data_IF_134064763569
#
_entry.id   IF_134064763569
#
_cell.length_a   1.000
_cell.length_b   1.000
_cell.length_c   1.000
_cell.angle_alpha   90.00
_cell.angle_beta   90.00
_cell.angle_gamma   90.00
#
_symmetry.space_group_name_H-M   'P 1'
#
loop_
_entity.id
_entity.type
_entity.pdbx_description
1 polymer ?
#
# COMPACT_ATOMS: atom_id res chain seq x y z
N UNK A 1 -11.22 7.99 -68.45
CA UNK A 1 -12.64 8.25 -68.35
C UNK A 1 -13.23 6.85 -68.41
N UNK A 2 -14.66 7.31 -68.10
CA UNK A 2 -15.36 6.03 -67.87
C UNK A 2 -15.80 5.80 -66.45
N UNK A 3 -16.23 5.53 -65.75
CA UNK A 3 -17.40 4.83 -65.35
C UNK A 3 -17.38 3.27 -64.91
N UNK A 4 -18.08 3.00 -63.50
CA UNK A 4 -19.56 3.15 -63.08
C UNK A 4 -19.39 2.91 -61.62
N UNK A 5 -20.85 3.51 -60.96
CA UNK A 5 -21.07 3.02 -59.81
C UNK A 5 -21.68 1.60 -59.56
N UNK A 6 -21.42 0.66 -58.68
CA UNK A 6 -22.62 -0.38 -58.21
C UNK A 6 -22.49 -0.60 -56.75
N UNK A 7 -23.73 -0.53 -55.95
CA UNK A 7 -23.79 -1.02 -55.23
C UNK A 7 -25.32 -2.36 -54.94
N UNK A 8 -24.84 -3.12 -54.25
CA UNK A 8 -25.36 -4.49 -53.98
C UNK A 8 -25.37 -4.51 -52.14
N UNK A 9 -27.57 -4.44 -52.13
CA UNK A 9 -27.90 -4.90 -50.49
C UNK A 9 -28.73 -6.26 -50.78
N UNK A 10 -29.01 -7.01 -49.66
CA UNK A 10 -29.83 -7.69 -49.41
C UNK A 10 -29.84 -8.48 -48.11
N UNK A 11 -30.31 -7.76 -46.75
CA UNK A 11 -31.17 -8.63 -45.44
C UNK A 11 -30.32 -9.81 -44.87
N UNK A 12 -30.34 -9.78 -43.50
CA UNK A 12 -31.30 -9.83 -42.29
C UNK A 12 -32.15 -10.65 -42.17
N UNK A 13 -31.64 -11.55 -40.90
CA UNK A 13 -32.47 -10.99 -39.67
C UNK A 13 -32.13 -11.51 -38.54
N UNK A 14 -31.34 -10.83 -37.23
CA UNK A 14 -32.17 -10.31 -36.07
C UNK A 14 -32.35 -11.64 -35.11
N UNK A 15 -31.74 -11.55 -34.04
CA UNK A 15 -32.29 -11.41 -32.77
C UNK A 15 -31.19 -11.39 -31.67
N UNK A 16 -31.10 -9.95 -31.05
CA UNK A 16 -31.67 -9.47 -29.62
C UNK A 16 -30.62 -10.36 -28.50
N UNK A 17 -29.71 -9.43 -27.67
CA UNK A 17 -30.80 -8.38 -27.10
C UNK A 17 -29.68 -7.84 -26.78
N UNK A 18 -30.21 -6.10 -25.71
CA UNK A 18 -29.81 -5.08 -25.91
C UNK A 18 -28.95 -5.10 -24.24
N UNK A 19 -28.80 -4.20 -23.91
CA UNK A 19 -27.70 -3.13 -23.91
C UNK A 19 -27.30 -2.51 -22.78
N UNK A 20 -26.24 -1.93 -23.20
CA UNK A 20 -25.09 -1.00 -22.66
C UNK A 20 -24.13 -0.55 -23.51
N UNK A 21 -23.17 0.20 -23.78
CA UNK A 21 -23.83 1.60 -23.98
C UNK A 21 -22.59 2.70 -24.12
N UNK A 22 -21.95 3.15 -25.18
CA UNK A 22 -21.01 3.33 -25.63
C UNK A 22 -19.95 4.39 -24.86
N UNK A 23 -19.45 3.37 -24.26
CA UNK A 23 -18.15 4.11 -22.87
C UNK A 23 -17.30 4.87 -23.63
N UNK A 24 -16.72 5.74 -22.45
CA UNK A 24 -15.45 6.24 -22.76
C UNK A 24 -14.63 5.39 -22.06
N UNK A 25 -13.73 4.56 -22.64
CA UNK A 25 -12.93 3.61 -22.23
C UNK A 25 -10.92 4.15 -21.41
N UNK A 26 -11.47 4.92 -20.45
CA UNK A 26 -10.13 5.42 -19.93
C UNK A 26 -9.90 3.92 -18.85
N UNK A 27 -9.42 3.33 -19.32
CA UNK A 27 -8.19 2.42 -18.86
C UNK A 27 -7.43 2.96 -17.72
N UNK A 28 -6.96 2.05 -16.49
CA UNK A 28 -5.49 1.83 -16.19
C UNK A 28 -4.58 1.52 -16.90
N UNK A 29 -2.98 1.85 -16.75
CA UNK A 29 -1.87 2.11 -17.46
C UNK A 29 -1.88 2.70 -19.10
N UNK A 30 -3.21 3.85 -18.95
CA UNK A 30 -2.99 4.75 -19.94
C UNK A 30 -2.01 5.98 -19.64
N UNK A 31 -1.06 6.29 -20.72
CA UNK A 31 -0.25 7.50 -20.75
C UNK A 31 -1.11 8.73 -21.09
N UNK A 32 -0.84 10.10 -20.35
CA UNK A 32 -1.83 10.88 -20.67
C UNK A 32 -2.09 11.26 -22.39
N UNK A 33 -3.29 11.91 -22.35
CA UNK A 33 -3.89 11.93 -23.30
C UNK A 33 -3.02 12.57 -24.88
N UNK A 34 -2.74 11.64 -26.01
CA UNK A 34 -1.90 12.21 -27.04
C UNK A 34 -3.03 13.32 -27.23
N UNK A 35 -2.22 14.60 -28.49
CA UNK A 35 -2.72 15.66 -29.67
C UNK A 35 -1.74 14.75 -30.67
N UNK A 36 -3.01 14.68 -31.75
CA UNK A 36 -2.35 14.15 -32.91
C UNK A 36 -2.30 14.62 -33.95
N UNK A 37 -1.58 14.15 -34.97
CA UNK A 37 -0.67 12.93 -35.34
C UNK A 37 -0.16 12.78 -36.80
N UNK A 38 0.85 12.05 -37.51
CA UNK A 38 0.48 10.46 -37.73
C UNK A 38 1.97 9.88 -37.61
N UNK A 39 2.27 8.53 -38.08
CA UNK A 39 1.67 7.22 -37.97
C UNK A 39 2.55 6.27 -38.70
N UNK A 40 1.57 4.54 -38.37
CA UNK A 40 1.76 4.19 -38.88
C UNK A 40 3.16 2.62 -38.11
N UNK A 41 3.04 1.62 -38.23
CA UNK A 41 2.37 0.38 -38.72
C UNK A 41 2.50 -1.02 -37.93
N UNK A 42 1.28 -1.81 -37.79
CA UNK A 42 1.35 -3.36 -37.73
C UNK A 42 2.31 -4.72 -37.89
N UNK A 43 2.35 -5.72 -36.99
CA UNK A 43 0.73 -6.43 -37.02
C UNK A 43 1.45 -7.67 -36.31
N UNK A 44 0.18 -8.65 -36.20
CA UNK A 44 0.50 -9.81 -34.91
C UNK A 44 -0.69 -11.03 -35.59
N UNK A 45 -1.05 -12.13 -35.05
CA UNK A 45 -0.19 -12.52 -34.03
C UNK A 45 0.22 -14.29 -34.44
N UNK A 46 0.24 -15.54 -34.37
CA UNK A 46 -1.30 -16.17 -33.62
C UNK A 46 -0.81 -17.28 -32.47
N UNK A 47 -1.85 -17.93 -31.67
CA UNK A 47 -1.54 -18.89 -31.17
C UNK A 47 -1.51 -20.42 -31.80
N UNK A 48 -1.00 -21.16 -30.93
CA UNK A 48 -1.63 -22.76 -30.12
C UNK A 48 -1.45 -23.24 -29.07
N UNK A 49 -2.11 -24.36 -28.00
CA UNK A 49 -1.79 -24.54 -27.15
C UNK A 49 -1.89 -26.40 -27.29
N UNK A 50 -0.92 -27.48 -26.84
CA UNK A 50 -2.07 -28.81 -26.63
C UNK A 50 -0.74 -29.91 -26.08
N UNK A 51 -1.24 -29.92 -24.72
CA UNK A 51 -0.94 -31.52 -24.13
C UNK A 51 0.55 -32.40 -23.72
N UNK A 52 0.24 -32.74 -22.89
CA UNK A 52 1.66 -33.39 -22.22
C UNK A 52 1.66 -34.77 -22.50
N UNK A 53 2.32 -35.95 -23.31
CA UNK A 53 2.88 -36.95 -22.44
C UNK A 53 3.95 -37.40 -23.71
N UNK A 54 5.14 -38.04 -22.84
CA UNK A 54 6.44 -38.51 -23.25
C UNK A 54 6.99 -39.34 -22.88
N UNK A 55 6.36 -40.21 -21.95
CA UNK A 55 6.95 -41.39 -21.63
C UNK A 55 8.30 -41.81 -20.94
N UNK A 56 8.22 -42.29 -19.64
CA UNK A 56 8.99 -42.34 -18.10
C UNK A 56 10.29 -43.69 -18.62
N UNK A 57 11.25 -43.91 -18.82
CA UNK A 57 12.13 -44.89 -18.24
C UNK A 57 13.40 -44.64 -17.00
N UNK A 58 14.02 -45.59 -16.47
CA UNK A 58 13.08 -46.68 -15.63
C UNK A 58 12.75 -47.16 -14.53
N UNK A 59 11.91 -47.97 -13.88
CA UNK A 59 11.89 -48.23 -12.81
C UNK A 59 12.74 -49.05 -12.31
N UNK A 60 12.70 -49.13 -10.78
CA UNK A 60 14.10 -50.08 -9.88
C UNK A 60 13.27 -50.52 -8.41
N UNK A 61 12.63 -50.41 -7.79
CA UNK A 61 11.90 -50.85 -6.77
C UNK A 61 12.75 -50.93 -5.49
N UNK A 62 12.32 -50.50 -4.11
CA UNK A 62 12.08 -50.61 -3.03
C UNK A 62 11.28 -49.52 -2.31
N UNK A 63 10.64 -49.51 -1.64
CA UNK A 63 9.39 -50.55 -1.53
C UNK A 63 8.66 -50.65 -0.14
N UNK A 64 7.28 -50.19 -0.09
CA UNK A 64 6.69 -50.16 1.00
C UNK A 64 7.21 -49.37 2.39
N UNK A 65 8.66 -49.25 2.91
CA UNK A 65 9.18 -48.97 4.03
C UNK A 65 9.50 -47.40 4.34
N UNK A 66 9.92 -46.89 2.95
CA UNK A 66 10.06 -45.45 2.63
C UNK A 66 8.64 -44.27 2.97
N UNK A 67 7.73 -45.62 2.55
CA UNK A 67 6.10 -45.06 2.21
C UNK A 67 5.55 -44.83 4.10
N UNK A 68 6.41 -45.93 4.58
CA UNK A 68 5.33 -45.98 5.86
C UNK A 68 6.63 -45.42 6.95
N UNK A 69 7.26 -44.73 6.48
CA UNK A 69 8.47 -43.53 7.36
C UNK A 69 7.84 -42.38 6.78
N UNK A 70 7.07 -41.75 5.65
CA UNK A 70 6.49 -40.60 5.26
C UNK A 70 5.03 -40.39 5.96
N UNK A 71 4.53 -40.95 6.50
CA UNK A 71 3.37 -41.23 6.83
C UNK A 71 2.92 -41.09 8.61
N UNK A 72 3.78 -41.72 8.96
CA UNK A 72 3.95 -41.56 10.72
C UNK A 72 4.93 -39.98 10.80
N UNK A 73 5.54 -39.37 10.06
CA UNK A 73 6.16 -37.96 10.68
C UNK A 73 4.82 -36.93 11.09
N UNK A 74 3.50 -36.91 10.80
CA UNK A 74 2.81 -36.12 10.92
C UNK A 74 2.41 -36.17 12.06
N UNK A 75 3.12 -36.22 13.14
CA UNK A 75 2.75 -35.46 14.39
C UNK A 75 4.09 -35.11 15.43
N UNK A 76 4.29 -34.03 15.91
CA UNK A 76 5.17 -33.44 16.61
C UNK A 76 6.53 -32.70 15.60
N UNK A 77 6.52 -31.52 15.13
CA UNK A 77 7.38 -30.37 15.42
C UNK A 77 8.42 -30.68 14.73
N UNK A 78 8.87 -31.19 13.29
CA UNK A 78 9.68 -31.37 12.18
C UNK A 78 10.30 -29.70 12.24
N UNK A 79 11.39 -28.86 12.05
CA UNK A 79 11.50 -27.19 11.71
C UNK A 79 12.07 -28.10 10.58
N UNK A 80 11.66 -26.97 9.58
CA UNK A 80 11.79 -26.61 8.51
C UNK A 80 13.52 -26.62 8.52
N UNK A 81 14.56 -27.35 7.54
CA UNK A 81 16.17 -26.83 8.03
C UNK A 81 16.50 -26.39 6.17
N UNK A 82 16.20 -25.18 6.21
CA UNK A 82 16.43 -24.26 5.00
C UNK A 82 17.08 -23.07 5.34
N UNK A 83 18.28 -22.46 4.80
CA UNK A 83 18.78 -21.12 5.12
C UNK A 83 17.38 -20.36 5.00
N UNK A 84 17.01 -19.18 5.79
CA UNK A 84 15.96 -18.61 6.06
C UNK A 84 14.58 -19.37 7.35
N UNK A 85 15.06 -21.20 7.89
CA UNK A 85 13.96 -21.52 8.62
C UNK A 85 13.73 -20.73 10.15
N UNK A 86 14.69 -19.99 10.51
CA UNK A 86 14.80 -19.00 12.02
C UNK A 86 13.79 -17.80 11.36
N UNK A 87 14.01 -17.00 10.54
CA UNK A 87 13.55 -16.08 9.75
C UNK A 87 11.73 -16.50 9.27
N UNK A 88 11.42 -17.44 8.54
CA UNK A 88 10.30 -17.74 8.33
C UNK A 88 9.22 -17.94 9.49
N UNK A 89 10.02 -18.70 10.76
CA UNK A 89 9.35 -18.97 11.73
C UNK A 89 9.25 -17.18 12.49
N UNK A 90 10.21 -16.46 12.44
CA UNK A 90 10.04 -15.19 13.08
C UNK A 90 8.92 -14.21 12.15
N UNK A 91 8.67 -14.61 11.24
CA UNK A 91 7.18 -13.89 10.25
C UNK A 91 5.99 -14.68 10.50
N UNK A 92 6.19 -15.76 10.46
CA UNK A 92 4.57 -17.16 10.84
C UNK A 92 4.30 -16.63 11.97
N UNK A 93 5.20 -16.49 13.38
CA UNK A 93 4.53 -15.71 14.67
C UNK A 93 4.28 -14.88 14.77
N UNK A 94 4.69 -13.43 13.97
CA UNK A 94 4.66 -12.50 14.57
C UNK A 94 3.67 -11.51 13.48
N UNK A 95 3.44 -11.76 11.99
CA UNK A 95 3.08 -11.43 10.67
C UNK A 95 1.50 -11.22 11.42
N UNK A 96 1.05 -11.96 12.21
CA UNK A 96 -0.60 -11.71 12.78
C UNK A 96 -0.92 -10.40 13.94
N UNK A 97 0.34 -10.16 14.36
CA UNK A 97 -0.13 -9.55 14.93
C UNK A 97 0.64 -7.51 14.57
N UNK A 98 0.91 -7.74 13.52
CA UNK A 98 1.38 -6.81 12.54
C UNK A 98 -0.04 -6.46 11.72
N UNK A 99 -0.76 -5.08 11.66
CA UNK A 99 -1.84 -4.28 10.73
C UNK A 99 -1.51 -3.22 9.74
N UNK A 100 -2.26 -3.59 9.16
CA UNK A 100 -1.89 -2.42 8.35
C UNK A 100 -3.45 -1.38 8.80
N UNK A 101 -3.01 0.26 8.74
CA UNK A 101 -3.16 1.36 9.48
C UNK A 101 -3.49 2.31 8.12
N UNK A 102 -4.38 3.14 8.49
CA UNK A 102 -5.09 3.83 7.37
C UNK A 102 -5.84 5.11 7.73
N UNK A 103 -5.59 6.07 7.70
CA UNK A 103 -6.21 7.07 7.42
C UNK A 103 -6.59 8.00 6.14
N UNK A 104 -7.35 8.90 5.88
CA UNK A 104 -8.07 10.16 4.62
C UNK A 104 -6.81 9.81 3.44
N UNK A 105 -5.44 10.61 4.29
CA UNK A 105 -4.70 10.71 3.48
C UNK A 105 -3.70 10.25 3.22
N UNK A 106 -3.35 8.82 3.57
CA UNK A 106 -1.82 8.16 4.36
C UNK A 106 -2.33 6.59 4.49
N UNK A 107 -1.41 5.46 5.05
CA UNK A 107 -1.01 4.87 5.47
C UNK A 107 0.13 4.35 5.97
N UNK A 108 0.08 3.36 6.85
CA UNK A 108 1.39 2.81 7.51
C UNK A 108 0.95 1.21 8.37
N UNK A 109 1.92 0.97 9.02
CA UNK A 109 1.90 0.03 9.61
C UNK A 109 1.83 0.11 10.93
N UNK A 110 1.45 -1.05 12.13
CA UNK A 110 1.01 -1.08 13.11
C UNK A 110 0.72 -1.97 14.41
N UNK A 111 1.72 -1.99 15.34
CA UNK A 111 1.73 -3.34 15.96
C UNK A 111 0.77 -3.81 17.23
N UNK A 112 0.05 -4.52 17.00
CA UNK A 112 -0.57 -5.56 18.11
C UNK A 112 0.06 -5.72 19.30
N UNK A 113 -0.06 -5.31 20.74
CA UNK A 113 0.82 -5.02 21.80
C UNK A 113 0.26 -6.14 22.66
N UNK A 114 -1.29 -5.99 22.81
CA UNK A 114 -2.86 -6.44 23.77
C UNK A 114 -3.87 -7.13 23.05
N UNK A 115 -3.87 -8.18 23.85
CA UNK A 115 -5.53 -8.85 23.51
C UNK A 115 -6.85 -8.01 23.25
N UNK A 116 -6.43 -6.94 24.04
CA UNK A 116 -7.70 -5.82 24.01
C UNK A 116 -8.19 -4.58 22.72
N UNK A 117 -7.08 -5.14 21.55
CA UNK A 117 -7.15 -4.10 20.35
C UNK A 117 -6.16 -3.14 20.42
N UNK A 118 -5.41 -2.97 21.93
CA UNK A 118 -3.89 -2.15 21.85
C UNK A 118 -3.14 -2.21 20.53
N UNK A 119 -2.88 -1.20 20.04
CA UNK A 119 -1.95 -1.24 18.92
C UNK A 119 -1.42 0.34 19.04
N UNK A 120 0.33 -0.39 18.72
CA UNK A 120 1.35 0.96 18.83
C UNK A 120 1.51 1.45 17.24
N UNK A 121 2.14 2.55 17.27
CA UNK A 121 2.27 2.92 15.93
C UNK A 121 2.66 3.91 15.66
N UNK A 122 3.37 5.06 14.54
CA UNK A 122 4.13 6.15 14.91
C UNK A 122 2.93 6.95 14.81
N UNK A 123 3.60 8.54 15.55
CA UNK A 123 2.34 9.63 15.28
C UNK A 123 2.15 10.29 14.20
N UNK A 124 3.14 9.90 13.15
CA UNK A 124 3.39 10.61 11.79
C UNK A 124 2.17 9.95 11.39
N UNK A 125 2.37 8.61 11.42
CA UNK A 125 1.01 7.59 9.95
C UNK A 125 -0.46 8.18 10.75
N UNK A 126 -0.64 8.51 11.74
CA UNK A 126 -1.86 8.65 12.17
C UNK A 126 -2.24 10.32 12.47
N UNK A 127 -0.92 11.54 12.13
CA UNK A 127 -1.52 13.20 12.75
C UNK A 127 -2.78 13.41 11.49
N UNK A 128 -3.23 13.91 12.64
CA UNK A 128 -5.22 14.54 12.02
C UNK A 128 -5.71 13.96 12.50
N UNK A 129 -5.71 12.58 12.50
CA UNK A 129 -7.17 11.33 12.53
C UNK A 129 -7.33 11.45 14.00
N UNK A 130 -8.94 11.36 14.71
CA UNK A 130 -9.20 11.12 15.65
C UNK A 130 -9.27 9.28 15.96
N UNK A 131 -9.29 8.82 14.51
CA UNK A 131 -10.25 7.87 14.38
C UNK A 131 -9.21 7.40 12.80
N UNK A 132 -9.26 5.67 13.17
CA UNK A 132 -8.23 5.17 11.45
C UNK A 132 -8.66 3.44 11.40
N UNK A 133 -8.54 3.48 9.99
CA UNK A 133 -9.01 1.74 10.10
C UNK A 133 -7.50 1.28 10.49
N UNK A 134 -7.99 -0.19 10.29
CA UNK A 134 -7.00 -1.22 10.93
C UNK A 134 -7.18 -2.47 10.49
N UNK A 135 -6.55 -2.42 9.56
CA UNK A 135 -6.86 -4.14 8.76
C UNK A 135 -5.44 -5.16 9.55
N UNK A 136 -6.55 -6.54 9.51
CA UNK A 136 -5.54 -7.48 10.41
C UNK A 136 -4.90 -8.59 9.39
N UNK A 137 -4.06 -9.39 8.86
CA UNK A 137 -3.57 -10.23 7.87
C UNK A 137 -4.85 -11.59 7.81
N UNK A 138 -5.60 -11.33 6.41
CA UNK A 138 -6.27 -12.67 6.13
C UNK A 138 -5.68 -13.85 6.58
N UNK A 139 -6.71 -14.88 7.13
CA UNK A 139 -6.13 -16.18 7.35
C UNK A 139 -6.38 -17.42 6.78
N UNK A 140 -7.02 -16.74 5.26
CA UNK A 140 -7.12 -17.42 3.96
C UNK A 140 -5.23 -17.30 3.05
N UNK A 141 -4.90 -18.49 2.73
CA UNK A 141 -3.96 -18.37 1.30
C UNK A 141 -4.74 -17.90 0.33
N UNK A 142 -5.79 -17.42 0.27
CA UNK A 142 -6.35 -16.56 -0.69
C UNK A 142 -6.24 -14.73 -1.33
N UNK A 143 -5.17 -15.02 -0.44
CA UNK A 143 -4.42 -13.44 -0.62
C UNK A 143 -4.92 -11.85 0.12
N UNK A 144 -6.16 -11.54 -0.40
CA UNK A 144 -6.63 -10.72 -0.40
C UNK A 144 -7.49 -9.83 1.02
N UNK A 145 -7.53 -9.05 1.80
CA UNK A 145 -8.30 -8.27 2.80
C UNK A 145 -9.62 -8.41 2.39
N UNK A 146 -10.58 -8.07 3.45
CA UNK A 146 -12.23 -8.37 3.37
C UNK A 146 -12.76 -7.80 4.55
N UNK A 147 -13.52 -7.01 4.31
CA UNK A 147 -14.94 -6.46 5.63
C UNK A 147 -14.72 -7.17 7.06
N UNK A 148 -14.39 -8.31 7.06
CA UNK A 148 -14.22 -9.49 7.76
C UNK A 148 -12.91 -8.80 9.05
N UNK A 149 -11.96 -8.33 8.15
CA UNK A 149 -10.19 -8.18 8.58
C UNK A 149 -10.31 -7.10 9.06
N UNK A 150 -10.67 -5.96 8.53
CA UNK A 150 -10.88 -4.16 8.59
C UNK A 150 -11.83 -4.13 10.16
N UNK A 151 -11.14 -2.91 11.19
CA UNK A 151 -11.49 -2.66 12.41
C UNK A 151 -11.43 -1.26 12.44
N UNK A 152 -12.25 -0.46 13.14
CA UNK A 152 -11.95 1.26 13.24
C UNK A 152 -10.82 0.71 14.66
N UNK A 153 -10.45 2.09 14.87
CA UNK A 153 -9.77 2.50 16.30
C UNK A 153 -9.45 3.75 16.32
N UNK A 154 -9.74 4.19 17.66
CA UNK A 154 -9.22 5.63 18.36
C UNK A 154 -8.26 6.11 17.98
N UNK A 155 -7.67 6.77 18.33
CA UNK A 155 -6.37 7.84 19.01
C UNK A 155 -6.68 7.80 20.33
N UNK A 156 -5.78 7.29 20.93
CA UNK A 156 -5.71 6.97 22.55
C UNK A 156 -4.45 7.79 23.32
N UNK A 157 -3.49 7.93 22.81
CA UNK A 157 -2.66 8.82 23.54
C UNK A 157 -1.21 8.91 22.39
N UNK A 158 -0.93 9.79 22.49
CA UNK A 158 0.42 10.15 21.32
C UNK A 158 1.11 11.16 21.92
N UNK A 159 2.85 11.10 21.62
CA UNK A 159 3.77 11.42 21.71
C UNK A 159 4.49 11.21 20.56
N UNK A 160 4.55 12.61 20.25
CA UNK A 160 5.19 13.94 19.10
C UNK A 160 6.77 14.05 18.98
N UNK A 161 7.10 13.96 20.40
CA UNK A 161 8.68 13.79 20.34
C UNK A 161 9.27 12.42 20.33
N UNK A 162 8.34 11.67 20.50
CA UNK A 162 8.89 10.19 20.55
C UNK A 162 8.64 9.61 19.09
N UNK A 163 7.53 10.34 18.22
CA UNK A 163 7.05 9.63 17.21
C UNK A 163 6.42 8.14 17.43
N UNK A 164 5.85 8.46 18.69
CA UNK A 164 4.78 7.58 19.00
C UNK A 164 3.53 7.25 19.12
N UNK A 165 2.69 6.54 18.60
CA UNK A 165 1.22 6.72 18.85
C UNK A 165 0.45 5.24 19.30
N UNK A 166 -0.76 5.26 20.64
CA UNK A 166 -1.21 4.22 20.81
C UNK A 166 -2.85 4.46 20.04
N UNK A 167 -3.23 3.62 19.44
CA UNK A 167 -4.57 3.53 18.95
C UNK A 167 -5.14 2.14 19.75
N UNK A 168 -6.48 2.45 19.73
CA UNK A 168 -7.41 1.34 20.40
C UNK A 168 -8.45 0.79 19.38
N UNK A 169 -9.06 -0.40 19.42
CA UNK A 169 -9.87 -0.80 18.40
C UNK A 169 -10.83 -0.26 19.33
N UNK A 170 -12.39 -0.18 18.11
CA UNK A 170 -13.68 0.44 18.96
C UNK A 170 -14.30 -0.83 18.73
N UNK A 171 -14.08 -1.95 18.58
CA UNK A 171 -14.52 -3.20 18.25
C UNK A 171 -13.97 -4.42 18.53
N UNK A 172 -14.53 -5.39 18.55
CA UNK A 172 -13.45 -6.82 19.27
C UNK A 172 -12.94 -7.20 17.94
N UNK A 173 -11.21 -7.05 18.55
CA UNK A 173 -10.41 -7.96 17.72
C UNK A 173 -10.79 -8.79 17.35
N UNK A 174 -10.27 -9.07 16.25
CA UNK A 174 -10.48 -10.71 15.78
C UNK A 174 -10.24 -11.96 16.31
N UNK A 175 -10.69 -13.09 16.04
CA UNK A 175 -10.44 -14.63 16.93
C UNK A 175 -9.02 -14.72 16.89
N UNK A 176 -8.37 -14.98 17.70
CA UNK A 176 -6.71 -15.54 18.30
C UNK A 176 -6.08 -14.86 17.64
N UNK A 177 -6.38 -13.31 17.54
CA UNK A 177 -5.68 -12.31 17.82
C UNK A 177 -4.01 -12.38 18.50
N UNK A 178 -2.97 -11.94 17.65
CA UNK A 178 -1.61 -11.92 18.12
C UNK A 178 -1.13 -10.97 18.82
N UNK A 179 -0.47 -10.96 19.71
CA UNK A 179 0.52 -9.86 20.13
C UNK A 179 1.93 -9.88 20.16
N UNK A 180 2.88 -9.43 19.93
CA UNK A 180 4.24 -8.88 19.89
C UNK A 180 4.66 -8.72 21.45
N UNK A 181 5.70 -9.31 21.78
CA UNK A 181 5.75 -9.43 22.83
C UNK A 181 7.14 -8.02 22.85
N UNK A 182 7.47 -7.63 24.45
CA UNK A 182 8.25 -6.32 24.09
C UNK A 182 9.84 -6.91 24.90
N UNK A 183 10.28 -6.62 23.76
CA UNK A 183 12.21 -7.13 24.03
C UNK A 183 13.04 -6.55 24.92
N UNK A 184 14.31 -6.21 24.72
CA UNK A 184 15.23 -5.33 25.28
C UNK A 184 16.11 -5.26 24.54
N UNK A 185 16.79 -3.95 24.74
CA UNK A 185 17.83 -3.32 24.46
C UNK A 185 19.34 -4.35 24.30
N UNK A 186 19.80 -5.22 25.46
CA UNK A 186 20.43 -5.69 25.71
C UNK A 186 20.27 -7.34 24.90
N UNK A 187 18.82 -7.76 23.81
CA UNK A 187 19.18 -8.16 22.76
C UNK A 187 19.75 -8.28 21.65
N UNK A 188 20.06 -6.65 21.19
CA UNK A 188 20.80 -6.28 20.27
C UNK A 188 22.08 -5.73 20.57
N UNK A 189 23.31 -5.49 19.57
CA UNK A 189 24.12 -4.94 19.33
C UNK A 189 24.62 -4.28 17.81
N UNK A 190 25.38 -3.03 17.68
CA UNK A 190 25.61 -3.35 16.32
C UNK A 190 26.36 -4.66 15.96
N UNK A 191 26.23 -4.84 14.29
CA UNK A 191 26.29 -6.11 13.66
C UNK A 191 25.39 -7.24 14.03
N UNK A 192 24.27 -7.15 15.18
CA UNK A 192 23.24 -7.89 15.24
C UNK A 192 21.95 -7.97 14.56
N UNK A 193 21.48 -9.24 13.49
CA UNK A 193 20.30 -9.27 12.66
C UNK A 193 19.46 -9.10 13.37
N UNK A 194 18.40 -8.09 12.73
CA UNK A 194 17.06 -7.34 12.97
C UNK A 194 15.78 -7.60 11.74
N UNK A 195 15.12 -8.14 12.06
CA UNK A 195 13.68 -8.12 10.98
C UNK A 195 12.32 -7.04 11.23
N UNK A 196 11.96 -6.93 10.14
CA UNK A 196 10.97 -5.51 9.90
C UNK A 196 9.93 -6.20 9.06
N UNK A 197 8.49 -6.14 9.84
CA UNK A 197 7.50 -6.66 9.30
C UNK A 197 6.53 -5.87 8.75
N UNK A 198 6.37 -5.15 7.76
CA UNK A 198 4.83 -3.87 7.21
C UNK A 198 4.54 -4.32 6.50
N UNK A 199 4.36 -2.67 5.51
CA UNK A 199 3.37 -2.81 4.24
C UNK A 199 3.96 -1.83 3.71
N UNK A 200 5.35 -1.88 3.06
CA UNK A 200 5.70 -1.20 1.67
C UNK A 200 5.08 -0.98 0.59
N UNK A 201 4.57 0.49 0.31
CA UNK A 201 4.57 0.57 -1.05
C UNK A 201 3.19 0.24 -1.88
N UNK A 202 1.84 0.15 -1.13
CA UNK A 202 1.16 -0.74 -1.51
C UNK A 202 0.87 -2.22 -1.21
N UNK A 203 2.23 -3.14 -0.98
CA UNK A 203 2.35 -4.45 -0.88
C UNK A 203 2.12 -4.60 1.10
N UNK A 204 1.77 -5.83 0.54
CA UNK A 204 1.15 -6.17 2.64
C UNK A 204 1.80 -6.91 3.66
N UNK A 205 2.24 -6.99 4.38
CA UNK A 205 2.87 -7.92 5.62
C UNK A 205 4.07 -8.34 4.72
N UNK A 206 4.80 -7.82 4.22
CA UNK A 206 6.32 -7.84 3.44
C UNK A 206 7.03 -7.97 4.49
N UNK A 207 8.24 -9.20 4.69
CA UNK A 207 8.91 -9.39 5.53
C UNK A 207 10.63 -8.73 5.23
N UNK A 208 11.26 -8.06 5.63
CA UNK A 208 12.45 -7.90 5.15
C UNK A 208 13.17 -7.51 6.68
N UNK A 209 14.30 -8.13 6.67
CA UNK A 209 16.09 -8.41 7.18
C UNK A 209 17.11 -7.71 6.86
N UNK A 210 17.97 -7.09 7.98
CA UNK A 210 19.02 -6.79 7.91
C UNK A 210 19.60 -6.72 9.60
N UNK A 211 20.54 -5.66 9.33
CA UNK A 211 21.42 -5.64 10.74
C UNK A 211 21.64 -4.24 11.23
N UNK A 212 21.79 -4.20 12.28
CA UNK A 212 22.14 -2.96 13.64
C UNK A 212 23.11 -2.24 13.21
N UNK A 213 23.06 -0.93 12.71
CA UNK A 213 24.39 -0.12 12.13
C UNK A 213 25.12 0.66 12.86
N UNK A 214 23.86 0.96 14.01
CA UNK A 214 24.06 2.12 15.37
C UNK A 214 22.91 2.28 16.17
N UNK A 215 22.88 2.12 17.71
CA UNK A 215 22.25 2.45 18.48
C UNK A 215 22.39 4.27 18.52
N UNK A 216 21.87 5.04 18.75
CA UNK A 216 22.28 6.27 18.88
C UNK A 216 20.78 6.67 19.78
N UNK A 217 21.31 7.28 21.21
CA UNK A 217 20.80 7.57 22.06
C UNK A 217 20.53 8.96 21.93
N UNK A 218 18.95 9.87 22.48
CA UNK A 218 19.26 11.15 22.24
C UNK A 218 19.01 11.71 20.61
N UNK A 219 18.70 10.77 19.68
CA UNK A 219 19.10 11.41 17.86
C UNK A 219 17.36 12.30 17.88
N UNK A 220 18.25 13.54 17.12
CA UNK A 220 16.95 14.00 16.41
C UNK A 220 16.69 13.99 14.89
N UNK A 221 15.33 14.04 14.63
CA UNK A 221 14.99 14.00 13.37
C UNK A 221 13.62 14.80 13.07
N UNK A 222 12.85 14.63 11.89
CA UNK A 222 11.73 15.35 11.65
C UNK A 222 11.30 15.42 10.55
N UNK A 223 10.43 14.49 10.69
CA UNK A 223 9.46 13.91 9.57
C UNK A 223 8.23 15.20 8.72
N UNK A 224 8.48 16.53 9.34
CA UNK A 224 7.59 17.58 8.19
C UNK A 224 8.75 18.65 8.63
N UNK A 225 8.43 19.94 8.24
CA UNK A 225 9.45 20.99 7.92
C UNK A 225 9.31 21.66 9.41
N UNK A 226 7.63 21.77 10.35
CA UNK A 226 7.22 22.25 11.17
C UNK A 226 7.62 21.64 12.75
N UNK A 227 7.47 20.23 12.95
CA UNK A 227 8.20 19.85 13.77
C UNK A 227 9.02 18.93 13.88
N UNK A 228 9.94 18.96 15.51
CA UNK A 228 11.18 18.51 15.57
C UNK A 228 10.68 16.66 16.43
N UNK A 229 11.57 15.45 16.24
CA UNK A 229 11.59 14.91 17.02
C UNK A 229 12.91 14.32 17.90
N UNK A 230 13.16 13.58 19.01
CA UNK A 230 14.20 13.16 19.86
C UNK A 230 13.69 12.09 20.54
N UNK A 231 14.01 11.00 19.88
CA UNK A 231 14.28 9.63 20.74
C UNK A 231 15.20 8.66 21.30
N UNK A 232 15.96 7.94 21.90
CA UNK A 232 16.93 6.44 21.40
C UNK A 232 16.23 5.81 20.32
N UNK A 233 17.06 5.90 19.09
CA UNK A 233 16.89 4.94 17.66
C UNK A 233 18.01 3.96 17.59
N UNK A 234 17.36 2.96 16.93
CA UNK A 234 18.30 2.29 16.19
C UNK A 234 18.14 2.28 14.41
N UNK A 235 19.50 2.48 14.15
CA UNK A 235 19.45 2.73 12.60
C UNK A 235 19.90 1.39 12.30
N UNK A 236 19.19 0.84 11.27
CA UNK A 236 19.22 0.10 10.60
C UNK A 236 18.92 -0.66 9.01
N UNK A 237 20.05 -1.47 8.49
CA UNK A 237 20.41 -1.29 7.25
C UNK A 237 19.04 -2.34 6.99
N UNK A 238 18.39 -2.51 7.43
CA UNK A 238 17.17 -3.06 7.08
C UNK A 238 15.63 -2.51 6.05
N UNK A 239 15.63 -2.67 5.14
CA UNK A 239 14.87 -2.05 4.16
C UNK A 239 13.95 -1.85 4.65
N UNK A 240 13.21 -0.61 4.47
CA UNK A 240 12.11 0.48 5.62
C UNK A 240 11.48 1.60 4.14
N UNK A 241 10.71 1.16 3.41
CA UNK A 241 10.11 1.97 2.47
C UNK A 241 8.62 2.40 3.29
N UNK A 242 7.64 3.76 2.43
CA UNK A 242 6.84 4.07 3.08
C UNK A 242 5.89 3.26 3.13
N UNK A 243 5.12 3.27 4.44
CA UNK A 243 4.05 2.00 4.90
C UNK A 243 4.64 1.00 5.90
N UNK A 244 5.77 0.89 5.94
CA UNK A 244 6.76 0.12 6.82
C UNK A 244 6.73 1.02 8.42
N UNK A 245 6.82 2.41 8.20
CA UNK A 245 6.42 3.02 9.43
C UNK A 245 5.56 2.88 10.51
N UNK A 246 5.47 2.78 11.46
CA UNK A 246 4.90 2.15 12.58
C UNK A 246 4.77 0.15 13.23
N UNK A 247 5.70 -0.07 12.02
CA UNK A 247 5.82 -1.62 11.72
C UNK A 247 6.84 -1.83 13.22
N UNK A 248 6.95 -3.82 12.85
CA UNK A 248 7.92 -3.56 14.59
C UNK A 248 8.92 -3.44 13.67
N UNK A 249 10.35 -3.71 14.60
CA UNK A 249 11.54 -4.09 13.99
C UNK A 249 11.85 -5.15 15.52
N UNK A 250 12.43 -6.20 15.14
CA UNK A 250 12.33 -6.99 16.17
C UNK A 250 13.83 -7.59 15.84
N UNK A 251 14.15 -8.61 17.38
CA UNK A 251 15.16 -9.19 17.53
C UNK A 251 14.96 -10.46 17.14
N UNK A 252 16.36 -11.16 16.83
CA UNK A 252 16.48 -12.44 16.15
C UNK A 252 15.69 -13.86 17.60
N UNK A 253 14.94 -13.37 18.81
CA UNK A 253 14.19 -13.90 19.43
C UNK A 253 12.46 -13.82 18.98
N UNK A 254 12.58 -13.00 18.08
CA UNK A 254 11.08 -12.32 17.69
C UNK A 254 10.36 -11.17 18.57
N UNK A 255 10.88 -11.07 19.72
CA UNK A 255 10.41 -9.77 20.50
C UNK A 255 10.86 -8.57 19.78
N UNK A 256 9.82 -7.36 20.40
CA UNK A 256 9.64 -6.47 19.71
C UNK A 256 11.49 -5.18 20.71
N UNK A 257 12.12 -4.89 19.39
CA UNK A 257 13.08 -4.19 19.86
C UNK A 257 12.79 -2.63 19.50
N UNK A 258 12.40 -2.12 18.34
CA UNK A 258 11.89 -0.75 18.48
C UNK A 258 10.48 -0.94 17.25
N UNK A 259 10.04 0.90 16.87
CA UNK A 259 9.22 0.95 15.63
C UNK A 259 9.72 1.22 14.66
N UNK A 260 9.86 0.64 13.63
CA UNK A 260 10.14 1.06 12.56
C UNK A 260 9.65 2.90 12.06
N UNK A 261 10.13 4.01 11.59
CA UNK A 261 9.84 5.25 11.90
C UNK A 261 10.36 6.19 10.59
N UNK A 262 11.59 5.93 10.17
CA UNK A 262 12.11 7.16 9.33
C UNK A 262 13.01 6.23 8.32
N UNK A 263 13.97 7.04 7.37
CA UNK A 263 14.65 6.79 6.58
C UNK A 263 15.62 8.24 6.26
N UNK A 264 16.57 8.21 6.22
CA UNK A 264 17.32 9.84 6.10
C UNK A 264 17.74 9.67 4.38
N UNK A 265 18.08 10.59 4.19
CA UNK A 265 18.65 10.34 2.67
C UNK A 265 20.02 9.66 2.55
N UNK A 266 20.36 8.97 1.59
CA UNK A 266 21.12 7.93 1.62
C UNK A 266 20.86 6.23 1.26
N UNK A 267 21.65 5.51 1.17
CA UNK A 267 21.27 4.15 1.19
C UNK A 267 21.35 3.14 2.22
N UNK A 268 20.52 2.65 2.74
CA UNK A 268 19.95 1.93 3.98
C UNK A 268 20.45 2.32 5.18
N UNK A 269 19.73 3.52 5.22
CA UNK A 269 19.96 4.49 6.31
C UNK A 269 18.72 4.92 7.28
N UNK A 270 18.16 3.57 7.74
CA UNK A 270 16.68 3.73 8.21
C UNK A 270 16.95 3.30 9.53
N UNK A 271 15.73 3.93 10.09
CA UNK A 271 15.63 4.05 11.74
C UNK A 271 14.68 3.78 11.99
N UNK A 272 14.60 2.84 13.99
CA UNK A 272 13.50 2.38 14.54
C UNK A 272 13.43 3.47 15.75
N UNK A 273 12.81 4.16 16.30
CA UNK A 273 12.59 4.54 17.49
C UNK A 273 12.65 3.09 18.33
N UNK A 274 13.51 2.96 19.84
CA UNK A 274 14.01 2.09 20.31
C UNK A 274 12.82 1.70 21.50
N UNK A 275 12.70 0.37 21.42
CA UNK A 275 12.15 -0.74 22.78
C UNK A 275 12.13 0.23 24.25
N UNK A 276 13.87 0.82 24.37
CA UNK A 276 13.88 2.02 25.35
C UNK A 276 12.19 3.27 25.70
N UNK A 277 12.31 3.76 24.21
CA UNK A 277 11.30 5.03 24.21
C UNK A 277 9.80 4.67 24.10
N UNK A 278 9.73 3.20 23.96
CA UNK A 278 8.09 2.94 23.75
C UNK A 278 8.16 2.30 25.28
N UNK A 279 9.02 1.82 25.80
CA UNK A 279 8.80 1.53 27.15
C UNK A 279 8.35 3.20 27.90
N UNK A 280 8.74 3.70 27.96
CA UNK A 280 9.13 5.22 28.47
C UNK A 280 7.60 5.81 28.08
N UNK A 281 7.35 5.80 26.34
CA UNK A 281 5.93 6.05 26.09
C UNK A 281 4.68 5.14 26.96
N UNK A 282 5.17 4.23 27.32
CA UNK A 282 4.20 3.08 27.68
C UNK A 282 3.81 3.03 29.54
N UNK A 283 4.72 3.26 30.14
CA UNK A 283 4.76 4.46 31.35
C UNK A 283 3.99 5.08 32.12
N UNK A 284 3.80 6.63 30.50
CA UNK A 284 3.28 7.60 30.89
C UNK A 284 1.72 7.50 30.45
N UNK A 285 0.98 8.20 30.93
CA UNK A 285 -0.32 8.68 30.96
C UNK A 285 -1.19 9.45 29.95
N UNK A 286 0.24 10.39 29.76
CA UNK A 286 -0.39 11.73 29.21
C UNK A 286 -0.03 12.10 27.77
N UNK A 287 -0.85 12.50 26.89
CA UNK A 287 -0.18 12.90 25.44
C UNK A 287 1.40 14.07 26.02
N UNK A 288 2.69 13.82 24.82
CA UNK A 288 3.48 14.60 24.79
C UNK A 288 3.91 15.19 23.44
N UNK A 289 3.39 16.63 23.47
CA UNK A 289 3.22 17.42 22.07
C UNK A 289 4.21 17.99 22.20
N UNK A 290 5.34 17.88 20.61
CA UNK A 290 6.52 18.14 20.37
C UNK A 290 6.36 19.98 20.41
N UNK A 291 7.35 20.77 20.90
CA UNK A 291 7.59 21.93 20.86
C UNK A 291 7.78 22.36 19.34
N UNK A 292 6.67 23.31 18.62
CA UNK A 292 6.60 23.75 17.06
C UNK A 292 8.35 24.08 16.78
N UNK A 293 8.83 23.92 15.76
CA UNK A 293 10.20 24.91 15.62
C UNK A 293 10.26 26.28 16.05
N UNK A 294 8.90 27.17 15.96
CA UNK A 294 9.00 27.92 16.44
C UNK A 294 7.43 28.63 16.61
N UNK A 295 7.43 29.73 17.62
CA UNK A 295 6.28 29.63 17.49
C UNK A 295 4.95 30.54 16.49
N UNK A 296 4.18 29.78 16.41
CA UNK A 296 3.20 30.33 15.20
C UNK A 296 2.20 31.91 15.12
N UNK A 297 3.21 32.63 14.38
CA UNK A 297 2.52 34.06 14.28
C UNK A 297 3.52 34.82 13.02
N UNK A 298 2.90 35.24 12.45
CA UNK A 298 3.43 36.01 11.11
C UNK A 298 3.25 35.28 9.86
N UNK A 299 2.14 35.49 9.28
CA UNK A 299 2.58 35.11 7.59
C UNK A 299 3.45 35.70 7.17
N UNK A 300 4.63 34.81 6.67
CA UNK A 300 5.73 35.50 5.70
C UNK A 300 5.82 34.36 4.99
N UNK A 301 5.57 34.58 3.35
CA UNK A 301 5.67 33.44 2.31
C UNK A 301 6.66 32.51 2.28
N UNK A 302 6.79 30.90 2.96
CA UNK A 302 7.84 30.29 2.17
C UNK A 302 6.89 29.79 1.33
N UNK A 303 7.96 29.89 -0.06
CA UNK A 303 7.43 29.42 -1.27
C UNK A 303 6.93 27.94 -1.25
N UNK A 304 5.69 27.73 -0.71
CA UNK A 304 4.70 26.63 -0.93
C UNK A 304 4.61 26.22 -2.44
N UNK A 305 5.26 24.93 -2.30
CA UNK A 305 4.33 24.35 -3.76
C UNK A 305 2.87 24.42 -3.64
N UNK A 306 2.14 24.91 -4.58
CA UNK A 306 1.09 24.78 -5.23
C UNK A 306 1.06 24.14 -6.31
N UNK A 307 0.13 23.17 -6.47
CA UNK A 307 -0.04 22.45 -7.78
C UNK A 307 -0.24 23.01 -8.84
N UNK A 308 0.31 23.51 -9.77
CA UNK A 308 0.52 23.81 -10.59
C UNK A 308 -0.05 23.07 -11.98
N UNK A 309 -0.97 23.90 -12.69
CA UNK A 309 -1.19 23.41 -14.57
C UNK A 309 0.09 23.76 -15.14
N UNK A 310 0.35 22.43 -15.86
CA UNK A 310 1.42 22.19 -16.86
C UNK A 310 1.18 22.90 -18.08
N UNK A 311 0.36 22.23 -18.25
CA UNK A 311 -0.47 22.59 -19.65
C UNK A 311 -1.68 22.25 -19.43
N UNK A 312 -2.50 22.97 -20.79
CA UNK A 312 -4.43 22.23 -20.91
C UNK A 312 -4.42 21.97 -22.27
N UNK A 313 -5.15 21.38 -22.67
CA UNK A 313 -5.73 21.20 -24.34
C UNK A 313 -6.94 20.73 -24.65
N UNK A 314 -6.55 19.61 -25.78
CA UNK A 314 -8.41 19.05 -25.95
C UNK A 314 -8.27 17.98 -26.64
N UNK A 315 -8.38 16.86 -26.47
CA UNK A 315 -7.94 15.85 -26.73
C UNK A 315 -8.54 15.36 -27.95
N UNK A 316 -8.47 14.33 -29.10
CA UNK A 316 -8.87 13.80 -30.48
C UNK A 316 -10.72 13.79 -30.20
N UNK A 317 -10.82 13.50 -28.59
CA UNK A 317 -12.52 12.86 -28.61
C UNK A 317 -12.80 14.81 -28.64
N UNK A 318 -12.86 15.65 -28.48
CA UNK A 318 -13.36 17.30 -27.80
C UNK A 318 -13.47 17.28 -26.48
N UNK A 319 -12.66 16.33 -25.85
CA UNK A 319 -12.51 16.61 -24.48
C UNK A 319 -11.50 17.49 -24.03
N UNK A 320 -11.60 18.50 -22.82
CA UNK A 320 -10.50 19.33 -22.37
C UNK A 320 -9.66 18.31 -21.37
N UNK A 321 -8.42 18.49 -21.50
CA UNK A 321 -7.58 17.76 -20.22
C UNK A 321 -6.73 18.72 -19.75
N UNK A 322 -6.42 18.44 -18.50
CA UNK A 322 -5.21 19.29 -17.93
C UNK A 322 -4.84 18.72 -16.79
N UNK A 323 -3.10 19.07 -17.48
CA UNK A 323 -2.47 18.11 -16.31
C UNK A 323 -1.45 19.07 -15.79
N UNK A 324 -1.14 18.35 -14.21
CA UNK A 324 -1.02 18.86 -12.99
C UNK A 324 0.44 18.73 -12.44
N UNK A 325 1.17 19.56 -11.86
CA UNK A 325 2.60 19.10 -10.89
C UNK A 325 1.66 19.31 -9.82
N UNK A 326 2.13 18.81 -8.78
CA UNK A 326 1.33 18.65 -8.02
C UNK A 326 2.17 18.48 -6.13
N UNK A 327 3.30 17.70 -6.73
CA UNK A 327 4.23 17.99 -5.39
C UNK A 327 5.43 19.12 -5.88
N UNK A 328 5.39 19.50 -6.84
CA UNK A 328 6.50 20.76 -7.71
C UNK A 328 7.83 19.91 -7.96
N UNK A 329 8.13 18.67 -8.06
CA UNK A 329 9.05 18.50 -9.03
C UNK A 329 9.27 18.26 -10.50
N UNK A 330 8.08 18.89 -11.02
CA UNK A 330 7.87 18.67 -12.19
C UNK A 330 7.71 17.58 -13.23
N UNK A 331 7.13 16.96 -12.72
CA UNK A 331 6.75 16.00 -13.49
C UNK A 331 5.13 16.36 -13.73
N UNK A 332 4.18 15.08 -13.84
CA UNK A 332 2.67 15.32 -14.07
C UNK A 332 2.15 14.20 -13.19
N UNK A 333 1.76 14.24 -11.99
CA UNK A 333 1.06 13.27 -10.98
C UNK A 333 -0.40 13.07 -11.09
N UNK A 334 -1.03 14.19 -11.98
CA UNK A 334 -2.67 14.38 -12.20
C UNK A 334 -2.55 14.61 -13.44
N UNK A 335 -4.25 13.77 -14.04
CA UNK A 335 -5.05 14.54 -15.46
C UNK A 335 -6.08 14.61 -15.17
N UNK A 336 -6.55 15.81 -15.96
CA UNK A 336 -8.06 16.29 -15.09
C UNK A 336 -8.80 15.69 -16.58
N UNK A 337 -9.88 15.07 -17.08
CA UNK A 337 -10.68 15.12 -18.62
C UNK A 337 -11.79 15.25 -18.22
N UNK A 338 -12.36 16.37 -18.71
CA UNK A 338 -13.82 16.76 -19.15
C UNK A 338 -14.47 16.82 -20.51
N UNK A 339 -14.90 15.76 -20.82
CA UNK A 339 -15.54 15.34 -21.99
C UNK A 339 -16.94 16.72 -22.86
N UNK A 340 -16.75 17.16 -23.44
CA UNK A 340 -17.58 17.92 -23.82
C UNK A 340 -19.29 17.82 -24.06
N UNK A 341 -19.38 16.20 -23.97
CA UNK A 341 -20.66 15.51 -23.47
C UNK A 341 -20.88 15.29 -21.82
N UNK A 342 -21.65 16.33 -21.86
CA UNK A 342 -22.33 16.13 -20.26
C UNK A 342 -22.50 14.85 -19.39
N UNK A 343 -23.23 13.99 -20.26
CA UNK A 343 -23.57 12.43 -20.25
C UNK A 343 -22.62 11.31 -19.93
N UNK A 344 -21.14 11.97 -20.08
CA UNK A 344 -19.91 11.58 -19.67
C UNK A 344 -19.13 11.66 -18.55
N UNK A 345 -18.40 10.94 -17.35
CA UNK A 345 -18.08 11.31 -16.99
C UNK A 345 -17.17 12.27 -16.52
N UNK A 346 -16.36 13.08 -15.50
CA UNK A 346 -15.63 13.66 -15.52
C UNK A 346 -14.45 12.97 -14.70
N UNK A 347 -13.78 12.65 -15.05
CA UNK A 347 -12.42 11.49 -14.69
C UNK A 347 -11.28 12.71 -14.14
N UNK A 348 -10.06 12.26 -12.87
CA UNK A 348 -9.26 12.09 -12.58
C UNK A 348 -8.60 11.15 -12.82
N UNK A 349 -7.14 11.09 -13.52
CA UNK A 349 -5.95 9.84 -13.04
C UNK A 349 -4.94 10.96 -12.29
N UNK A 350 -4.40 9.62 -11.89
CA UNK A 350 -3.47 9.85 -11.04
C UNK A 350 -1.91 9.07 -11.56
N UNK A 351 -0.88 9.27 -11.62
CA UNK A 351 0.80 8.52 -11.59
C UNK A 351 0.50 8.24 -10.41
N UNK A 352 1.14 7.29 -10.06
CA UNK A 352 1.47 6.84 -8.38
C UNK A 352 2.98 6.50 -8.18
N UNK A 353 3.19 6.31 -9.40
CA UNK A 353 4.66 5.51 -9.52
C UNK A 353 5.69 6.39 -10.00
N UNK A 354 5.61 7.19 -10.71
CA UNK A 354 6.00 8.66 -11.41
C UNK A 354 6.61 8.13 -12.91
N UNK A 355 6.49 6.32 -13.56
CA UNK A 355 6.44 6.24 -15.19
C UNK A 355 5.60 6.99 -16.06
N UNK A 356 5.22 7.76 -16.00
CA UNK A 356 4.09 8.52 -16.46
C UNK A 356 2.61 8.02 -16.93
N UNK A 357 2.27 6.86 -16.63
CA UNK A 357 1.08 6.12 -16.64
C UNK A 357 0.04 6.58 -15.36
N UNK A 358 -1.31 5.89 -15.60
CA UNK A 358 -2.63 5.96 -14.57
C UNK A 358 -2.66 5.13 -13.72
N UNK A 359 -2.44 5.11 -12.64
CA UNK A 359 -2.49 3.99 -11.97
C UNK A 359 -4.01 3.90 -11.79
N UNK A 360 -4.44 4.95 -10.58
CA UNK A 360 -6.01 5.23 -10.32
C UNK A 360 -6.92 6.43 -11.22
N UNK A 361 -7.64 5.74 -11.44
CA UNK A 361 -8.87 6.82 -12.10
C UNK A 361 -9.90 6.85 -10.99
N UNK A 362 -10.70 8.61 -10.49
CA UNK A 362 -11.78 8.63 -9.65
C UNK A 362 -12.70 9.62 -10.54
N UNK A 363 -14.02 8.65 -10.79
CA UNK A 363 -14.93 9.67 -11.47
C UNK A 363 -15.81 10.11 -10.81
N UNK A 364 -15.98 11.46 -11.28
CA UNK A 364 -17.84 12.16 -11.18
C UNK A 364 -18.15 11.32 -12.12
N UNK A 365 -19.39 10.47 -12.55
CA UNK A 365 -20.04 9.86 -13.20
C UNK A 365 -21.20 10.30 -13.70
N UNK A 366 -21.83 11.76 -12.91
CA UNK A 366 -23.48 12.11 -13.35
C UNK A 366 -23.13 13.77 -13.18
N UNK A 367 -21.72 14.05 -12.78
CA UNK A 367 -21.59 15.50 -12.63
C UNK A 367 -22.26 16.75 -11.91
N UNK A 368 -22.80 16.52 -10.74
CA UNK A 368 -22.93 16.89 -9.73
C UNK A 368 -21.66 17.15 -8.29
N UNK A 369 -20.50 17.39 -9.30
CA UNK A 369 -19.46 17.70 -8.44
C UNK A 369 -18.73 16.92 -7.34
N UNK A 370 -19.33 16.13 -7.13
CA UNK A 370 -18.76 14.36 -6.23
C UNK A 370 -18.35 13.63 -6.89
N UNK A 371 -17.30 12.30 -6.53
CA UNK A 371 -16.71 11.49 -7.05
C UNK A 371 -18.09 10.57 -6.62
N UNK A 372 -18.20 9.58 -7.01
CA UNK A 372 -19.19 8.48 -7.55
C UNK A 372 -17.86 7.16 -7.06
N UNK A 373 -17.24 6.90 -7.97
CA UNK A 373 -16.49 5.39 -8.47
C UNK A 373 -14.71 5.89 -8.10
N UNK A 374 -14.20 5.00 -8.34
CA UNK A 374 -12.74 5.00 -8.79
C UNK A 374 -12.37 3.41 -9.19
N UNK A 375 -11.21 3.24 -9.75
CA UNK A 375 -10.63 2.31 -9.65
C UNK A 375 -9.04 2.38 -9.85
N UNK A 376 -8.58 1.04 -8.75
CA UNK A 376 -7.21 1.05 -8.74
C UNK A 376 -6.33 -0.08 -9.31
N UNK A 377 -5.11 -0.02 -10.09
CA UNK A 377 -3.97 -1.10 -10.54
C UNK A 377 -3.08 -1.26 -9.56
N UNK A 378 -3.08 -1.67 -8.53
CA UNK A 378 -2.20 -1.80 -7.42
C UNK A 378 -0.49 -2.64 -7.91
N UNK A 379 -0.49 -3.77 -8.68
CA UNK A 379 0.33 -3.99 -9.12
C UNK A 379 1.14 -3.70 -10.42
N UNK A 380 0.75 -2.53 -11.36
CA UNK A 380 1.14 -1.72 -12.62
C UNK A 380 0.84 -2.47 -13.60
N UNK A 381 0.64 -3.58 -13.88
CA UNK A 381 0.46 -4.44 -14.75
C UNK A 381 -0.43 -3.97 -16.29
N UNK A 382 -1.44 -2.73 -16.26
CA UNK A 382 -2.42 -2.13 -16.81
C UNK A 382 -3.60 -2.64 -16.87
N UNK A 383 -4.27 -3.22 -15.57
CA UNK A 383 -5.61 -4.00 -15.04
C UNK A 383 -6.36 -3.47 -14.00
N UNK A 384 -7.37 -3.46 -13.94
CA UNK A 384 -8.14 -2.86 -12.63
C UNK A 384 -8.13 -4.13 -11.71
N UNK A 385 -7.67 -3.81 -10.58
CA UNK A 385 -7.46 -4.46 -9.28
C UNK A 385 -8.42 -4.98 -8.35
N UNK A 386 -9.32 -3.21 -8.24
CA UNK A 386 -10.01 -2.55 -7.19
C UNK A 386 -11.04 -1.45 -7.71
N UNK A 387 -11.95 -1.08 -7.40
CA UNK A 387 -13.19 -0.32 -7.61
C UNK A 387 -13.42 -0.30 -6.23
N UNK A 388 -13.78 1.50 -6.12
CA UNK A 388 -14.08 2.37 -4.96
C UNK A 388 -15.06 2.32 -4.75
N UNK A 389 -15.73 3.32 -4.15
CA UNK A 389 -17.23 3.52 -4.14
C UNK A 389 -17.49 4.59 -3.22
N UNK A 390 -17.65 6.37 -3.30
CA UNK A 390 -18.14 7.35 -2.97
C UNK A 390 -18.90 7.68 -2.67
N UNK A 391 -19.93 7.11 -1.47
CA UNK A 391 -21.70 7.59 -1.35
C UNK A 391 -21.62 8.50 -0.25
N UNK A 392 -20.45 9.25 -0.05
CA UNK A 392 -20.41 10.64 0.60
C UNK A 392 -19.67 11.38 -0.58
N UNK A 393 -19.58 11.62 -1.38
CA UNK A 393 -19.32 12.02 -2.79
C UNK A 393 -17.52 12.73 -2.17
N UNK A 394 -16.57 11.72 -1.16
CA UNK A 394 -14.99 12.58 -1.36
C UNK A 394 -14.47 12.19 -2.31
N UNK A 395 -13.44 12.36 -2.55
CA UNK A 395 -12.44 12.08 -3.62
C UNK A 395 -11.79 10.85 -2.87
N UNK A 396 -11.69 9.89 -1.74
CA UNK A 396 -11.30 9.02 -1.13
C UNK A 396 -12.62 7.95 -0.99
N UNK A 397 -12.43 6.92 -2.03
CA UNK A 397 -13.45 6.05 -2.06
C UNK A 397 -13.62 5.66 -0.25
N UNK A 398 -15.10 5.40 0.39
CA UNK A 398 -15.40 5.33 1.59
C UNK A 398 -15.54 3.00 1.60
N UNK A 399 -15.88 2.98 0.31
CA UNK A 399 -15.46 1.37 0.58
C UNK A 399 -14.74 1.17 -1.13
N UNK A 400 -13.93 -0.03 -0.75
CA UNK A 400 -13.31 -0.95 -1.91
C UNK A 400 -13.32 -1.87 -2.21
N UNK A 401 -13.74 -2.67 -2.97
CA UNK A 401 -13.75 -4.09 -3.42
C UNK A 401 -12.84 -4.34 -4.72
N UNK A 402 -12.34 -5.74 -4.61
CA UNK A 402 -11.77 -6.08 -5.89
C UNK A 402 -12.56 -6.14 -7.52
N UNK A 403 -12.56 -5.77 -7.70
CA UNK A 403 -12.66 -5.12 -9.31
C UNK A 403 -12.76 -7.19 -9.96
N UNK A 404 -14.20 -7.49 -10.40
CA UNK A 404 -14.25 -8.61 -11.48
C UNK A 404 -14.77 -8.67 -12.58
N UNK A 405 -14.18 -7.82 -13.41
CA UNK A 405 -14.55 -7.37 -14.71
C UNK A 405 -15.05 -8.99 -15.68
#
# INVERSE_FOLDING_TARGET
MKHAKCAAIWFGVVTSASAFGSGVTVGLGQEPPSIDAPSMSQSMPPYRFTAIDSMAGSIGQLGAREIHARLTSVEHGASLVTRGAKETKIYSDNVQAVVLVVKKDGFGSGVVISKDGTILTNWHVIEGASDVGVIFKPSSASGQPSKKDLRRAKVVRIDEVSDLALIRLTEKPPKNVKTIAFGSMSEIQVGSDVHAIGHPTGQTWTYTKGLVSQIRPGFEWATDSTRKHTADVIQTQTPINPGNSGGPLLSDSGTLVGINSFKSEGEALNFAVSISDVRRFMSTAKNRYASPTRPAMAAAASSECKAREIKQGTDKNGAMVSWWDTDCDGKIDTWFIQPKDPSKPFTAVFDSNGDGKGDILVMDTNRDGKWDISYYDIDFDGKIDLVGYHPDGEIVASRVEIYRG
#
